data_IF_972048176280
#
_entry.id   IF_972048176280
#
_cell.length_a   1.000
_cell.length_b   1.000
_cell.length_c   1.000
_cell.angle_alpha   90.00
_cell.angle_beta   90.00
_cell.angle_gamma   90.00
#
_symmetry.space_group_name_H-M   'P 1'
#
loop_
_entity.id
_entity.type
_entity.pdbx_description
1 polymer ?
#
# COMPACT_ATOMS: atom_id res chain seq x y z
N UNK A 1 23.78 -5.50 -3.74
CA UNK A 1 24.30 -4.80 -2.33
C UNK A 1 25.83 -4.44 -2.89
N UNK A 2 26.62 -5.24 -4.04
CA UNK A 2 28.06 -5.24 -4.02
C UNK A 2 27.74 -3.26 -4.72
N UNK A 3 26.61 -2.89 -4.80
CA UNK A 3 26.32 -1.17 -5.39
C UNK A 3 25.95 -0.35 -4.40
N UNK A 4 26.07 -0.94 -2.87
CA UNK A 4 25.04 -0.26 -2.08
C UNK A 4 23.85 0.07 -1.43
N UNK A 5 22.75 -0.40 -2.49
CA UNK A 5 21.92 -0.35 -2.26
C UNK A 5 21.52 -0.79 -0.95
N UNK A 6 20.15 0.41 -0.27
CA UNK A 6 19.54 0.24 1.06
C UNK A 6 18.66 -0.68 1.13
N UNK A 7 18.03 -0.54 0.00
CA UNK A 7 16.13 -0.98 0.07
C UNK A 7 15.88 -1.69 -1.23
N UNK A 8 15.66 -2.87 -1.48
CA UNK A 8 14.99 -3.24 -2.88
C UNK A 8 13.52 -3.05 -2.58
N UNK A 9 12.77 -3.09 -4.10
CA UNK A 9 11.63 -3.41 -4.07
C UNK A 9 10.92 -4.42 -4.90
N UNK A 10 10.39 -5.90 -4.26
CA UNK A 10 10.28 -6.60 -5.32
C UNK A 10 8.30 -6.55 -5.76
N UNK A 11 8.72 -6.01 -7.40
CA UNK A 11 7.71 -5.48 -8.02
C UNK A 11 7.24 -6.78 -9.22
N UNK A 12 6.07 -6.65 -9.31
CA UNK A 12 5.23 -7.33 -10.30
C UNK A 12 3.69 -6.90 -10.66
N UNK A 13 3.19 -7.40 -11.92
CA UNK A 13 2.54 -7.16 -12.17
C UNK A 13 0.90 -8.38 -11.05
N UNK A 14 1.69 -9.14 -10.58
CA UNK A 14 0.84 -10.33 -9.82
C UNK A 14 1.91 -11.16 -9.21
N UNK A 15 2.03 -9.91 -7.65
CA UNK A 15 3.40 -10.47 -7.48
C UNK A 15 2.69 -11.87 -6.39
N UNK A 16 1.96 -11.91 -5.68
CA UNK A 16 1.13 -12.82 -4.65
C UNK A 16 0.56 -14.14 -5.42
N UNK A 17 0.36 -14.44 -6.80
CA UNK A 17 0.76 -15.60 -7.81
C UNK A 17 1.67 -16.46 -8.52
N UNK A 18 2.83 -15.35 -7.71
CA UNK A 18 4.31 -16.05 -7.89
C UNK A 18 4.39 -17.15 -7.04
N UNK A 19 5.19 -18.23 -7.81
CA UNK A 19 5.35 -19.33 -7.65
C UNK A 19 4.18 -20.82 -7.64
N UNK A 20 3.19 -20.19 -8.26
CA UNK A 20 2.36 -21.23 -8.41
C UNK A 20 1.68 -21.80 -9.54
N UNK A 21 3.17 -21.63 -10.62
CA UNK A 21 3.29 -22.26 -11.59
C UNK A 21 4.48 -23.48 -11.49
N UNK A 22 4.92 -23.68 -10.10
CA UNK A 22 5.99 -24.67 -9.95
C UNK A 22 4.91 -25.95 -9.52
N UNK A 23 4.80 -26.85 -9.87
CA UNK A 23 3.46 -27.68 -9.41
C UNK A 23 4.12 -28.56 -8.68
N UNK A 24 5.73 -29.08 -8.76
CA UNK A 24 6.35 -29.63 -8.10
C UNK A 24 6.64 -29.06 -6.19
N UNK A 25 6.55 -28.24 -6.44
CA UNK A 25 7.07 -26.90 -4.78
C UNK A 25 5.92 -25.79 -4.41
N UNK A 26 5.59 -25.84 -3.02
CA UNK A 26 4.61 -24.87 -2.64
C UNK A 26 5.93 -23.51 -2.71
N UNK A 27 5.95 -23.12 -3.52
CA UNK A 27 6.29 -21.89 -3.37
C UNK A 27 5.77 -21.06 -3.58
N UNK A 28 5.66 -19.63 -2.45
CA UNK A 28 4.55 -18.37 -2.12
C UNK A 28 5.51 -17.23 -2.63
N UNK A 29 5.30 -16.12 -2.08
CA UNK A 29 5.46 -14.58 -1.91
C UNK A 29 6.52 -14.70 -1.16
N UNK A 30 5.95 -15.03 0.30
CA UNK A 30 6.32 -15.40 1.84
C UNK A 30 7.37 -16.54 1.44
N UNK A 31 7.57 -17.48 0.75
CA UNK A 31 8.83 -18.34 0.15
C UNK A 31 10.10 -17.06 -0.27
N UNK A 32 9.76 -16.56 -1.21
CA UNK A 32 10.79 -15.88 -2.16
C UNK A 32 11.33 -14.76 -1.01
N UNK A 33 10.17 -14.10 0.02
CA UNK A 33 10.44 -13.10 0.36
C UNK A 33 11.45 -13.45 1.73
N UNK A 34 11.37 -14.46 2.82
CA UNK A 34 12.00 -15.00 3.37
C UNK A 34 13.48 -15.83 2.90
N UNK A 35 13.43 -16.21 1.75
CA UNK A 35 14.94 -16.90 1.18
C UNK A 35 15.33 -15.39 1.04
N UNK A 36 15.19 -14.53 -0.09
CA UNK A 36 15.89 -12.74 -0.28
C UNK A 36 16.25 -12.32 1.61
N UNK A 37 15.46 -12.33 2.49
CA UNK A 37 16.50 -12.29 3.71
C UNK A 37 17.36 -13.14 4.43
N UNK A 38 17.04 -14.14 4.13
CA UNK A 38 17.86 -15.40 4.73
C UNK A 38 18.89 -15.39 3.87
N UNK A 39 19.45 -15.31 3.20
CA UNK A 39 20.51 -15.17 1.85
C UNK A 39 21.47 -13.70 1.92
N UNK A 40 20.55 -12.65 1.88
CA UNK A 40 21.08 -11.34 2.22
C UNK A 40 21.00 -10.77 3.28
N UNK A 41 21.60 -11.31 4.69
CA UNK A 41 21.92 -10.76 5.45
C UNK A 41 21.86 -9.38 6.10
N UNK A 42 22.54 -8.76 5.33
CA UNK A 42 23.45 -7.04 5.26
C UNK A 42 22.21 -6.48 4.34
N UNK A 43 21.26 -7.07 3.84
CA UNK A 43 20.18 -5.38 3.14
C UNK A 43 19.15 -5.44 4.36
N UNK A 44 19.33 -4.04 4.22
CA UNK A 44 18.61 -3.27 5.64
C UNK A 44 16.75 -3.07 5.31
N UNK A 45 17.20 -3.31 4.16
CA UNK A 45 14.89 -3.58 3.73
C UNK A 45 14.66 -3.38 2.59
N UNK A 46 13.74 -4.91 2.74
CA UNK A 46 12.94 -4.97 1.21
C UNK A 46 11.57 -4.72 1.96
N UNK A 47 10.91 -4.39 0.32
CA UNK A 47 9.83 -3.65 0.13
C UNK A 47 9.07 -4.64 -0.44
N UNK A 48 8.06 -4.80 -0.72
CA UNK A 48 6.96 -5.34 -1.43
C UNK A 48 5.62 -4.55 -2.00
N UNK A 49 5.45 -4.35 -3.22
CA UNK A 49 4.71 -3.49 -4.10
C UNK A 49 3.38 -4.27 -4.04
N UNK A 50 2.55 -3.70 -4.97
CA UNK A 50 1.24 -3.83 -4.92
C UNK A 50 0.92 -5.67 -4.59
N UNK A 51 -0.29 -5.98 -3.93
CA UNK A 51 -0.62 -7.40 -3.11
C UNK A 51 -2.08 -7.27 -3.41
N UNK A 52 -2.27 -9.29 -3.82
CA UNK A 52 -4.12 -9.42 -3.70
C UNK A 52 -3.93 -9.74 -2.11
N UNK A 53 -5.27 -8.73 -1.49
CA UNK A 53 -5.63 -9.23 -0.11
C UNK A 53 -5.99 -10.51 -0.01
N UNK A 54 -6.61 -11.16 -1.18
CA UNK A 54 -7.06 -12.24 -1.13
C UNK A 54 -5.82 -13.93 -1.04
N UNK A 55 -4.91 -13.46 -1.52
CA UNK A 55 -3.91 -14.27 -1.82
C UNK A 55 -2.42 -14.35 -1.26
N UNK A 56 -2.67 -13.51 0.20
CA UNK A 56 -1.42 -13.29 0.91
C UNK A 56 -1.13 -14.41 1.68
N UNK A 57 -0.12 -15.23 1.82
CA UNK A 57 0.07 -16.21 2.55
C UNK A 57 0.63 -16.46 3.59
N UNK A 58 0.87 -17.25 4.39
CA UNK A 58 1.19 -17.72 6.01
C UNK A 58 2.49 -17.25 5.99
N UNK A 59 3.10 -17.26 5.57
CA UNK A 59 4.99 -17.91 5.34
C UNK A 59 5.29 -15.35 5.04
N UNK A 60 4.94 -15.13 4.73
CA UNK A 60 4.58 -13.46 4.25
C UNK A 60 4.15 -12.85 5.78
N UNK A 61 2.97 -13.22 6.33
CA UNK A 61 2.98 -13.02 7.27
C UNK A 61 3.79 -13.40 8.82
N UNK A 62 4.47 -14.37 8.79
CA UNK A 62 5.36 -14.63 9.76
C UNK A 62 6.73 -13.84 9.61
N UNK A 63 7.09 -13.49 8.50
CA UNK A 63 8.13 -12.69 7.81
C UNK A 63 7.80 -11.30 8.53
N UNK A 64 6.80 -11.00 8.08
CA UNK A 64 6.06 -9.23 8.73
C UNK A 64 6.12 -9.25 10.05
N UNK A 65 5.60 -10.48 10.68
CA UNK A 65 5.74 -10.09 12.30
C UNK A 65 6.98 -10.40 12.86
N UNK A 66 8.10 -11.28 12.43
CA UNK A 66 9.32 -11.15 12.73
C UNK A 66 10.62 -11.18 12.52
N UNK A 67 10.28 -10.71 10.76
CA UNK A 67 11.84 -9.54 10.38
C UNK A 67 11.24 -8.17 10.12
N UNK A 68 12.34 -7.26 10.99
CA UNK A 68 11.88 -5.74 10.59
C UNK A 68 12.48 -5.28 9.22
N UNK A 69 13.35 -6.38 8.67
CA UNK A 69 14.07 -5.79 7.36
C UNK A 69 12.92 -5.62 6.23
N UNK A 70 11.77 -6.32 6.50
CA UNK A 70 10.53 -6.32 5.69
C UNK A 70 9.73 -5.21 6.17
N UNK A 71 9.54 -4.06 4.79
CA UNK A 71 9.35 -3.00 5.42
C UNK A 71 7.61 -2.58 5.55
N UNK A 72 6.80 -2.27 7.08
CA UNK A 72 5.58 -2.06 7.41
C UNK A 72 4.72 -1.07 6.59
N UNK A 73 4.54 -1.44 5.32
CA UNK A 73 3.81 -0.57 4.13
C UNK A 73 3.43 -1.35 3.51
N UNK A 74 2.31 -2.32 2.94
CA UNK A 74 1.55 -2.75 1.96
C UNK A 74 0.46 -2.34 1.21
N UNK A 75 0.63 -2.16 -0.28
CA UNK A 75 -0.30 -1.12 -1.02
C UNK A 75 -1.20 -2.91 -1.42
N UNK A 76 -2.49 -2.47 -1.68
CA UNK A 76 -3.39 -3.44 -1.54
C UNK A 76 -4.41 -2.90 -2.71
N UNK A 77 -4.07 -4.29 -3.98
CA UNK A 77 -5.43 -3.87 -4.94
C UNK A 77 -6.98 -4.51 -4.31
N UNK A 78 -7.24 -3.17 -3.82
CA UNK A 78 -8.68 -3.35 -3.14
C UNK A 78 -9.81 -3.44 -4.46
N UNK A 79 -9.09 -2.08 -5.37
CA UNK A 79 -10.12 -1.69 -6.45
C UNK A 79 -11.69 -1.46 -6.09
N UNK A 80 -12.43 -1.72 -4.73
CA UNK A 80 -13.67 -1.50 -4.44
C UNK A 80 -14.57 -1.62 -3.48
N UNK A 81 -15.08 -1.48 -2.49
CA UNK A 81 -15.59 -1.59 -1.34
C UNK A 81 -17.05 -2.29 -1.14
N UNK A 82 -18.02 -2.73 -2.50
CA UNK A 82 -18.87 -3.47 -2.75
C UNK A 82 -18.68 -4.82 -3.23
N UNK A 83 -19.29 -6.01 -2.29
CA UNK A 83 -19.22 -7.39 -3.12
C UNK A 83 -19.37 -7.50 -4.21
N UNK A 84 -20.74 -7.02 -4.58
CA UNK A 84 -20.86 -7.57 -5.99
C UNK A 84 -20.34 -6.57 -7.42
N UNK A 85 -19.78 -5.47 -7.03
CA UNK A 85 -18.89 -5.05 -7.74
C UNK A 85 -17.48 -5.58 -8.12
N UNK A 86 -16.65 -5.98 -6.84
CA UNK A 86 -15.57 -6.86 -6.98
C UNK A 86 -15.98 -8.17 -7.50
N UNK A 87 -17.27 -8.89 -7.68
CA UNK A 87 -17.55 -9.78 -8.34
C UNK A 87 -17.33 -9.80 -9.73
N UNK A 88 -17.93 -8.16 -10.45
CA UNK A 88 -17.84 -7.94 -11.81
C UNK A 88 -16.61 -7.61 -12.43
N UNK A 89 -16.03 -7.69 -11.20
CA UNK A 89 -14.36 -6.91 -11.82
C UNK A 89 -13.06 -8.22 -11.75
N UNK A 90 -14.23 -9.48 -11.05
CA UNK A 90 -13.42 -11.17 -11.24
C UNK A 90 -12.36 -11.00 -9.95
N UNK A 91 -12.59 -9.89 -9.05
CA UNK A 91 -11.71 -10.30 -7.78
C UNK A 91 -11.90 -11.27 -7.28
N UNK A 92 -11.31 -11.81 -6.70
CA UNK A 92 -11.12 -12.88 -5.87
C UNK A 92 -11.18 -13.06 -3.95
N UNK A 93 -11.11 -11.31 -3.85
CA UNK A 93 -11.54 -11.02 -2.57
C UNK A 93 -12.93 -10.18 -2.14
N UNK A 94 -12.94 -10.61 -0.77
CA UNK A 94 -14.63 -9.29 -0.66
C UNK A 94 -14.78 -8.62 0.45
N UNK A 95 -15.01 -7.66 0.63
CA UNK A 95 -14.80 -6.65 1.85
C UNK A 95 -14.36 -7.10 2.87
N UNK A 96 -15.29 -7.78 3.43
CA UNK A 96 -14.37 -8.51 4.39
C UNK A 96 -13.31 -8.86 4.91
N UNK A 97 -12.91 -9.53 3.83
CA UNK A 97 -11.35 -10.22 3.44
C UNK A 97 -9.93 -9.48 3.75
N UNK A 98 -10.52 -7.84 3.40
CA UNK A 98 -9.46 -6.81 3.22
C UNK A 98 -9.82 -6.72 4.43
N UNK A 99 -10.71 -6.27 5.57
CA UNK A 99 -10.78 -5.87 6.93
C UNK A 99 -10.32 -6.66 7.62
N UNK A 100 -10.24 -8.57 7.44
CA UNK A 100 -9.70 -9.43 7.91
C UNK A 100 -8.26 -9.27 8.18
N UNK A 101 -7.76 -9.15 6.98
CA UNK A 101 -6.31 -8.83 6.22
C UNK A 101 -5.67 -7.71 7.48
N UNK A 102 -6.75 -6.67 7.29
CA UNK A 102 -5.78 -5.58 7.91
C UNK A 102 -5.81 -5.57 9.53
N UNK A 103 -6.97 -6.12 9.78
CA UNK A 103 -6.92 -6.43 11.39
C UNK A 103 -5.50 -7.51 11.99
N UNK A 104 -5.61 -8.65 10.99
CA UNK A 104 -4.38 -9.80 11.26
C UNK A 104 -2.86 -8.96 11.63
N UNK A 105 -2.88 -8.60 10.16
CA UNK A 105 -1.97 -7.80 10.14
C UNK A 105 -1.41 -6.89 11.37
N UNK A 106 -2.00 -6.07 11.17
CA UNK A 106 -1.98 -4.84 12.24
C UNK A 106 -1.66 -5.55 13.65
N UNK A 107 -2.16 -7.01 14.44
CA UNK A 107 -2.00 -7.65 15.16
C UNK A 107 -0.77 -7.88 15.63
N UNK A 108 -0.12 -8.47 14.03
CA UNK A 108 0.79 -9.03 14.19
C UNK A 108 2.41 -8.13 13.87
N UNK A 109 1.96 -6.60 13.49
CA UNK A 109 3.20 -5.74 13.30
C UNK A 109 2.25 -4.64 13.22
N UNK A 110 2.17 -3.86 14.47
CA UNK A 110 1.17 -2.38 14.60
C UNK A 110 2.04 -1.64 14.22
N UNK A 111 3.06 -1.44 13.62
CA UNK A 111 3.40 -0.34 12.77
C UNK A 111 3.10 -0.33 11.36
N UNK A 112 2.21 -1.36 11.27
CA UNK A 112 1.84 -1.82 9.50
C UNK A 112 1.09 -0.61 8.65
N UNK A 113 1.26 0.18 7.94
CA UNK A 113 0.58 0.94 7.30
C UNK A 113 0.01 0.26 5.85
N UNK A 114 -1.00 0.58 5.14
CA UNK A 114 -2.12 0.13 4.40
C UNK A 114 -1.93 0.96 2.90
N UNK A 115 -1.85 1.33 1.83
CA UNK A 115 -1.88 1.56 0.77
C UNK A 115 -3.20 0.78 -0.02
N UNK A 116 -3.74 1.94 -0.67
CA UNK A 116 -4.81 0.93 -1.52
C UNK A 116 -4.95 1.72 -2.83
N UNK A 117 -5.75 0.72 -3.95
CA UNK A 117 -6.17 1.05 -5.61
C UNK A 117 -7.53 1.30 -5.60
N UNK A 118 -8.16 2.21 -5.90
CA UNK A 118 -9.65 2.12 -6.05
C UNK A 118 -10.47 2.97 -7.16
N UNK A 119 -11.22 2.11 -7.51
CA UNK A 119 -11.77 2.24 -8.75
C UNK A 119 -13.26 3.40 -8.71
N UNK A 120 -13.82 4.79 -9.12
CA UNK A 120 -14.60 4.95 -9.01
C UNK A 120 -15.39 4.95 -10.56
N UNK A 121 -17.00 4.80 -10.27
CA UNK A 121 -17.84 4.44 -11.47
C UNK A 121 -17.70 3.43 -12.05
N UNK A 122 -17.34 2.19 -11.79
CA UNK A 122 -17.33 1.01 -12.44
C UNK A 122 -18.73 0.82 -12.95
N UNK A 123 -19.28 -0.10 -13.94
CA UNK A 123 -20.29 -0.24 -14.46
C UNK A 123 -21.66 -0.60 -13.64
N UNK A 124 -22.68 -0.47 -13.44
CA UNK A 124 -23.11 -0.78 -12.29
C UNK A 124 -23.25 -0.15 -11.44
N UNK A 125 -21.97 0.44 -10.65
CA UNK A 125 -22.45 1.10 -9.41
C UNK A 125 -23.11 1.85 -9.32
N UNK A 126 -24.13 1.64 -8.16
CA UNK A 126 -24.95 2.45 -7.06
C UNK A 126 -24.46 3.45 -6.18
N UNK A 127 -25.44 4.09 -5.95
CA UNK A 127 -24.89 4.95 -4.66
C UNK A 127 -24.37 4.28 -3.29
N UNK A 128 -24.88 3.37 -3.21
CA UNK A 128 -25.24 2.12 -1.96
C UNK A 128 -23.12 1.62 -2.35
N UNK A 129 -23.52 1.41 -3.44
CA UNK A 129 -21.85 0.68 -3.73
C UNK A 129 -20.65 1.50 -3.66
N UNK A 130 -20.82 2.70 -3.67
CA UNK A 130 -20.02 4.11 -3.83
C UNK A 130 -19.92 4.31 -2.35
N UNK A 131 -20.82 3.86 -1.49
CA UNK A 131 -21.04 4.38 0.37
C UNK A 131 -20.21 3.11 0.85
N UNK A 132 -19.91 1.82 0.40
CA UNK A 132 -18.82 1.05 0.38
C UNK A 132 -17.45 1.10 0.47
N UNK A 133 -17.02 1.26 -0.71
CA UNK A 133 -15.57 2.06 -0.57
C UNK A 133 -15.29 2.86 0.20
N UNK A 134 -16.44 4.13 0.22
CA UNK A 134 -15.80 5.35 1.38
C UNK A 134 -15.88 4.41 2.66
N UNK A 135 -16.89 3.67 3.25
CA UNK A 135 -16.77 2.68 4.06
C UNK A 135 -15.41 2.03 4.38
N UNK A 136 -15.23 0.98 3.58
CA UNK A 136 -14.02 0.20 3.34
C UNK A 136 -12.50 1.04 3.64
N UNK A 137 -12.43 2.31 3.06
CA UNK A 137 -11.47 3.05 3.05
C UNK A 137 -11.17 3.63 4.90
N UNK A 138 -12.18 3.93 5.44
CA UNK A 138 -12.52 4.33 6.82
C UNK A 138 -12.38 3.42 7.74
N UNK A 139 -13.18 1.73 7.42
CA UNK A 139 -12.70 0.68 8.42
C UNK A 139 -11.62 0.44 8.58
N UNK A 140 -10.64 0.13 7.62
CA UNK A 140 -9.68 -0.69 7.41
C UNK A 140 -8.59 0.54 7.48
N UNK A 141 -8.83 2.06 7.89
CA UNK A 141 -7.81 2.94 8.14
C UNK A 141 -6.68 3.20 7.21
N UNK A 142 -6.99 2.88 5.62
CA UNK A 142 -6.07 2.94 4.69
C UNK A 142 -5.55 4.17 4.29
N UNK A 143 -4.17 4.55 4.19
CA UNK A 143 -3.71 5.63 4.63
C UNK A 143 -3.07 6.13 2.88
N UNK A 144 -2.37 5.46 2.11
CA UNK A 144 -1.82 5.68 1.05
C UNK A 144 -2.78 5.18 -0.07
N UNK A 145 -4.06 5.76 -0.88
CA UNK A 145 -5.24 6.15 -1.44
C UNK A 145 -4.63 6.49 -2.77
N UNK A 146 -5.19 5.35 -4.21
CA UNK A 146 -5.14 6.20 -5.29
C UNK A 146 -6.07 5.62 -5.79
N UNK A 147 -7.07 7.21 -6.54
CA UNK A 147 -8.36 6.88 -6.91
C UNK A 147 -8.49 7.08 -8.09
N UNK A 148 -9.02 5.90 -9.05
CA UNK A 148 -8.94 5.85 -10.56
C UNK A 148 -10.42 6.32 -11.03
N UNK A 149 -10.82 7.34 -11.81
CA UNK A 149 -12.17 7.68 -12.53
C UNK A 149 -11.71 6.28 -13.59
N UNK A 150 -12.92 5.24 -13.40
CA UNK A 150 -13.33 4.12 -14.45
C UNK A 150 -13.15 4.73 -15.86
N UNK A 151 -12.43 3.97 -16.66
CA UNK A 151 -12.42 4.46 -18.42
C UNK A 151 -12.69 3.48 -19.12
N UNK A 152 -14.14 3.75 -19.86
CA UNK A 152 -14.42 2.35 -20.50
C UNK A 152 -13.17 1.89 -21.47
N UNK A 153 -13.25 0.56 -21.87
CA UNK A 153 -12.09 -0.28 -22.94
C UNK A 153 -12.56 -1.05 -24.02
N UNK A 154 -12.63 -0.63 -24.76
CA UNK A 154 -13.35 -1.42 -25.76
C UNK A 154 -13.07 -2.92 -25.56
N UNK A 155 -13.77 -4.22 -25.58
CA UNK A 155 -13.53 -5.04 -25.98
C UNK A 155 -13.37 -5.98 -24.67
N UNK A 156 -13.49 -5.31 -23.34
CA UNK A 156 -13.50 -5.68 -22.34
C UNK A 156 -15.41 -6.73 -21.76
N UNK A 157 -15.41 -7.21 -21.10
CA UNK A 157 -16.86 -7.43 -20.50
C UNK A 157 -17.50 -6.08 -19.90
N UNK A 158 -16.85 -5.68 -18.74
CA UNK A 158 -17.35 -4.00 -18.85
C UNK A 158 -18.00 -2.94 -19.63
N UNK A 159 -17.44 -3.33 -20.71
CA UNK A 159 -17.76 -2.44 -21.70
C UNK A 159 -18.88 -2.34 -21.66
N UNK A 160 -19.48 -3.67 -21.86
CA UNK A 160 -21.06 -4.24 -22.34
C UNK A 160 -22.10 -3.88 -21.02
N UNK A 161 -21.76 -3.51 -19.94
CA UNK A 161 -21.84 -3.41 -18.93
C UNK A 161 -23.05 -2.03 -18.83
N UNK A 162 -23.92 -1.96 -18.42
CA UNK A 162 -24.58 -0.54 -18.22
C UNK A 162 -23.47 0.34 -17.70
N UNK A 163 -23.21 1.60 -18.30
CA UNK A 163 -21.93 2.62 -18.14
C UNK A 163 -22.82 3.59 -16.75
N UNK A 164 -22.27 4.20 -15.97
CA UNK A 164 -22.01 4.70 -15.30
C UNK A 164 -21.95 6.57 -15.81
N UNK A 165 -22.90 7.35 -15.63
CA UNK A 165 -22.88 8.84 -16.26
C UNK A 165 -21.44 9.05 -15.60
N UNK A 166 -20.65 10.28 -16.99
CA UNK A 166 -19.53 10.50 -16.21
C UNK A 166 -19.22 11.53 -15.48
N UNK A 167 -20.52 12.42 -15.14
CA UNK A 167 -20.42 13.22 -14.26
C UNK A 167 -20.70 12.82 -12.68
N UNK A 168 -21.42 11.40 -12.69
CA UNK A 168 -21.50 10.40 -11.55
C UNK A 168 -19.68 10.04 -11.21
N UNK A 169 -18.78 9.13 -12.39
CA UNK A 169 -17.88 9.00 -12.04
C UNK A 169 -16.97 10.15 -11.64
N UNK A 170 -16.81 11.74 -12.32
CA UNK A 170 -16.12 12.43 -11.61
C UNK A 170 -16.40 13.02 -10.17
N UNK A 171 -17.82 12.61 -9.51
CA UNK A 171 -18.18 13.41 -8.34
C UNK A 171 -17.58 12.23 -7.67
N UNK A 172 -17.71 11.05 -7.90
CA UNK A 172 -17.38 10.15 -6.69
C UNK A 172 -15.93 9.78 -6.90
N UNK A 173 -14.99 10.24 -8.08
CA UNK A 173 -13.72 9.72 -7.74
C UNK A 173 -12.87 11.36 -6.91
N UNK A 174 -13.85 12.61 -6.93
CA UNK A 174 -13.67 14.00 -5.94
C UNK A 174 -13.67 12.73 -4.91
N UNK A 175 -14.91 12.65 -4.15
CA UNK A 175 -15.19 12.47 -3.41
C UNK A 175 -13.99 11.06 -2.47
N UNK A 176 -13.84 10.32 -3.28
CA UNK A 176 -13.02 9.44 -2.22
C UNK A 176 -11.27 9.94 -2.31
N UNK A 177 -10.90 10.96 -3.02
CA UNK A 177 -9.87 11.86 -3.42
C UNK A 177 -9.76 12.83 -2.23
N UNK A 178 -11.28 12.97 -1.65
CA UNK A 178 -10.95 14.10 -0.79
C UNK A 178 -10.96 13.07 0.70
N UNK A 179 -11.55 12.05 0.85
CA UNK A 179 -11.53 10.98 1.84
C UNK A 179 -9.94 10.70 1.74
N UNK A 180 -9.46 10.10 0.74
CA UNK A 180 -7.95 9.81 0.77
C UNK A 180 -6.92 11.03 1.43
N UNK A 181 -7.10 12.61 0.83
CA UNK A 181 -6.33 13.38 1.41
C UNK A 181 -6.81 13.51 3.46
N UNK A 182 -7.92 13.64 3.86
CA UNK A 182 -8.25 13.56 5.11
C UNK A 182 -7.65 12.35 5.53
N UNK A 183 -7.80 10.75 5.33
CA UNK A 183 -6.82 10.25 5.85
C UNK A 183 -5.33 9.86 6.13
N UNK A 184 -5.08 10.52 4.54
CA UNK A 184 -3.23 10.98 4.26
C UNK A 184 -3.25 12.00 5.74
N UNK A 185 -3.87 13.55 5.64
CA UNK A 185 -3.28 14.31 6.74
C UNK A 185 -3.52 13.49 8.13
N UNK A 186 -4.66 12.82 8.43
CA UNK A 186 -4.54 12.06 9.86
C UNK A 186 -3.36 11.52 10.05
N UNK A 187 -3.24 10.52 9.56
CA UNK A 187 -1.65 9.88 9.58
C UNK A 187 -0.86 10.75 9.62
N UNK A 188 -0.66 12.22 8.86
CA UNK A 188 0.96 12.59 8.41
C UNK A 188 0.82 13.17 9.99
N UNK A 189 -0.38 13.81 10.78
CA UNK A 189 -0.95 14.26 12.34
C UNK A 189 -0.01 12.83 12.81
N UNK A 190 -0.59 11.91 13.08
CA UNK A 190 -0.07 10.63 13.81
C UNK A 190 1.72 10.63 13.66
N UNK A 191 2.11 10.85 12.82
CA UNK A 191 3.81 11.01 12.82
C UNK A 191 4.55 12.29 13.58
N UNK A 192 4.21 13.45 13.78
CA UNK A 192 4.72 14.04 14.36
C UNK A 192 5.26 14.19 15.89
N UNK A 193 6.44 14.17 15.95
CA UNK A 193 7.08 13.94 17.39
C UNK A 193 7.63 12.22 17.51
N UNK A 194 6.75 11.56 16.68
CA UNK A 194 7.61 10.33 16.54
C UNK A 194 9.26 10.51 15.71
N UNK A 195 10.48 9.02 16.51
CA UNK A 195 11.17 9.23 15.17
C UNK A 195 11.21 8.21 14.21
N UNK A 196 11.54 8.32 12.85
CA UNK A 196 11.46 7.87 11.75
C UNK A 196 12.57 7.13 11.69
N UNK A 197 13.04 5.78 11.07
CA UNK A 197 14.48 5.42 10.12
C UNK A 197 13.85 6.03 8.72
N UNK A 198 15.11 6.51 8.27
CA UNK A 198 14.84 7.65 7.10
C UNK A 198 15.95 6.84 5.99
N UNK A 199 15.55 6.90 4.97
CA UNK A 199 16.59 6.43 3.87
C UNK A 199 16.05 7.55 2.73
N UNK A 200 17.47 8.26 2.97
CA UNK A 200 17.66 9.39 2.09
C UNK A 200 17.79 9.04 0.82
N UNK A 201 17.16 9.53 -0.10
CA UNK A 201 17.20 8.99 -1.69
C UNK A 201 17.83 10.26 -2.58
N UNK A 202 17.59 11.82 -2.54
CA UNK A 202 17.98 12.88 -3.05
C UNK A 202 18.27 13.84 -1.74
N UNK A 203 18.82 14.96 -2.31
CA UNK A 203 18.52 16.59 -1.83
C UNK A 203 17.98 16.14 0.26
N UNK A 204 18.45 15.56 0.49
CA UNK A 204 17.71 15.20 2.06
C UNK A 204 16.29 15.02 1.90
N UNK A 205 15.92 14.74 0.86
CA UNK A 205 14.24 13.77 0.94
C UNK A 205 14.85 12.29 1.02
N UNK A 206 13.68 11.65 1.56
CA UNK A 206 13.57 10.56 1.43
C UNK A 206 12.43 9.67 2.23
N UNK A 207 12.61 8.20 2.43
CA UNK A 207 11.05 7.36 2.99
C UNK A 207 11.74 6.93 3.99
N UNK A 208 11.03 7.12 5.07
CA UNK A 208 10.51 6.55 6.26
C UNK A 208 10.40 4.67 6.16
N UNK A 209 10.54 4.08 6.76
CA UNK A 209 9.91 2.53 6.95
C UNK A 209 8.56 2.20 6.08
N UNK A 210 7.87 3.24 7.09
CA UNK A 210 6.11 3.13 6.50
C UNK A 210 6.07 3.87 5.24
N UNK A 211 6.67 4.14 4.61
CA UNK A 211 6.77 5.10 3.36
C UNK A 211 6.15 6.40 3.58
N UNK A 212 6.54 6.97 4.49
CA UNK A 212 6.27 8.31 4.74
C UNK A 212 7.30 9.10 3.86
N UNK A 213 7.18 10.44 2.74
CA UNK A 213 7.81 11.09 2.36
C UNK A 213 8.17 12.24 3.64
N UNK A 214 9.89 11.97 3.89
CA UNK A 214 9.79 13.29 4.56
C UNK A 214 11.56 14.12 4.32
N UNK A 215 11.62 15.20 4.60
CA UNK A 215 12.88 16.31 4.14
C UNK A 215 13.11 16.59 4.92
N UNK A 216 14.32 16.54 5.63
CA UNK A 216 15.51 16.76 6.67
C UNK A 216 15.76 18.11 6.36
N UNK A 217 15.91 18.73 7.45
CA UNK A 217 16.37 20.03 7.87
C UNK A 217 17.82 20.14 7.34
N UNK A 218 18.49 19.01 7.65
CA UNK A 218 20.13 19.41 7.44
C UNK A 218 20.48 18.39 6.02
N UNK A 219 21.77 18.77 5.48
CA UNK A 219 22.18 18.09 4.47
C UNK A 219 22.40 16.52 4.96
N UNK A 220 21.78 15.68 4.10
CA UNK A 220 22.38 14.13 4.54
C UNK A 220 22.91 13.40 2.64
N UNK A 221 23.72 13.15 2.67
CA UNK A 221 23.81 12.06 1.43
C UNK A 221 22.96 11.11 1.10
N UNK A 222 22.84 11.25 0.13
CA UNK A 222 21.90 10.12 -0.95
C UNK A 222 22.38 8.84 -0.28
N UNK A 223 21.58 7.89 -0.08
CA UNK A 223 21.92 6.21 -0.02
C UNK A 223 22.34 5.58 1.51
N UNK A 224 21.99 6.91 2.38
CA UNK A 224 22.06 6.94 4.18
C UNK A 224 20.73 6.83 4.69
N UNK A 225 20.82 5.73 5.43
CA UNK A 225 19.66 5.33 6.50
C UNK A 225 19.64 6.22 7.87
N UNK A 226 19.34 6.95 8.31
CA UNK A 226 19.30 8.10 9.59
C UNK A 226 18.24 7.88 9.80
N UNK A 227 18.14 8.00 11.41
CA UNK A 227 17.47 8.14 12.28
C UNK A 227 16.66 9.77 12.66
N UNK A 228 15.25 10.09 12.40
CA UNK A 228 15.16 11.37 12.26
C UNK A 228 13.49 11.40 13.17
N UNK A 229 13.63 12.64 14.05
CA UNK A 229 12.38 12.96 14.62
C UNK A 229 11.91 13.87 13.35
N UNK A 230 10.34 13.86 13.82
CA UNK A 230 9.44 14.33 13.01
C UNK A 230 8.93 15.35 13.70
N UNK A 231 8.95 16.59 12.91
CA UNK A 231 8.63 17.81 13.45
C UNK A 231 7.69 18.31 13.38
N UNK A 232 7.22 18.43 12.41
CA UNK A 232 5.92 18.92 11.55
C UNK A 232 5.77 18.22 10.15
N UNK A 233 4.23 18.70 9.77
CA UNK A 233 3.90 18.60 8.15
C UNK A 233 4.20 19.52 7.32
N UNK A 234 4.91 19.55 6.21
CA UNK A 234 5.02 20.23 4.76
C UNK A 234 4.36 19.80 3.82
N UNK A 235 4.28 20.92 2.91
CA UNK A 235 3.22 20.72 1.79
C UNK A 235 3.54 19.29 1.04
N UNK A 236 5.06 18.94 1.49
CA UNK A 236 5.22 17.64 0.41
C UNK A 236 5.27 16.08 1.14
N UNK A 237 4.76 16.44 2.21
CA UNK A 237 4.80 15.25 3.21
C UNK A 237 5.08 15.78 4.72
N UNK A 238 6.14 14.76 5.14
CA UNK A 238 6.78 15.28 6.52
C UNK A 238 8.08 16.36 6.42
N UNK A 239 8.15 17.05 7.85
CA UNK A 239 9.40 17.84 7.91
C UNK A 239 9.95 17.23 9.14
N UNK A 240 11.79 16.80 9.07
CA UNK A 240 12.18 15.98 10.25
C UNK A 240 13.61 16.57 10.75
N UNK A 241 14.49 16.25 11.28
CA UNK A 241 15.68 16.63 11.89
C UNK A 241 16.50 15.42 12.56
N UNK A 242 17.36 15.47 12.07
CA UNK A 242 18.64 13.97 12.71
C UNK A 242 19.35 15.00 14.01
N UNK A 243 19.11 16.19 14.43
CA UNK A 243 19.39 16.23 15.52
C UNK A 243 18.53 16.06 16.52
N UNK A 244 19.40 15.74 17.77
CA UNK A 244 18.49 15.96 19.12
C UNK A 244 18.37 16.90 19.90
#
# INVERSE_FOLDING_TARGET
LQKNFKEIVLTGVDLTSWGKEFLDQDYSLGFIVKKILNEFKTLPRLRVSSIDPAEIDYELMEVLEHDHRLMPHLHLSIQHGDDLILKRMKRRHLYRDVINFVKEAKRRRNDIVFGGDFIAGFPTEDEKAHQKSMQLITEANITYIHVFPYSNRKNTPASNMPQVQKKIIQKRAKELRDLAEKQHNKFLVSQIGTTQKVLVENNSVGHSTNFSKIKLKEHVEACTIVSTKILEINPDGLLGTTRN
#
